data_IF_146553471747
#
_entry.id   IF_146553471747
#
_cell.length_a   1.000
_cell.length_b   1.000
_cell.length_c   1.000
_cell.angle_alpha   90.00
_cell.angle_beta   90.00
_cell.angle_gamma   90.00
#
_symmetry.space_group_name_H-M   'P 1'
#
loop_
_entity.id
_entity.type
_entity.pdbx_description
1 polymer ?
#
# COMPACT_ATOMS: atom_id res chain seq x y z
N UNK A 1 37.50 17.37 18.55
CA UNK A 1 36.28 16.14 18.45
C UNK A 1 35.19 16.28 19.19
N UNK A 2 34.20 17.12 18.97
CA UNK A 2 32.56 16.67 19.01
C UNK A 2 31.83 16.99 18.10
N UNK A 3 32.04 17.26 16.97
CA UNK A 3 31.35 17.59 15.96
C UNK A 3 31.10 16.51 14.65
N UNK A 4 31.72 15.09 15.13
CA UNK A 4 31.57 13.83 14.72
C UNK A 4 30.43 12.67 15.43
N UNK A 5 30.10 13.13 16.50
CA UNK A 5 29.45 12.23 17.39
C UNK A 5 28.17 12.42 17.01
N UNK A 6 27.52 14.16 16.66
CA UNK A 6 26.31 14.28 16.15
C UNK A 6 25.65 14.24 14.91
N UNK A 7 26.53 13.52 14.08
CA UNK A 7 26.11 13.09 12.37
C UNK A 7 25.55 11.62 13.11
N UNK A 8 25.74 10.90 13.71
CA UNK A 8 25.43 9.43 14.21
C UNK A 8 24.10 9.36 15.07
N UNK A 9 23.58 10.34 15.36
CA UNK A 9 22.01 10.72 16.07
C UNK A 9 20.97 11.24 15.29
N UNK A 10 21.31 11.95 14.04
CA UNK A 10 20.66 12.39 13.25
C UNK A 10 20.31 10.98 12.13
N UNK A 11 21.04 10.35 11.68
CA UNK A 11 20.47 9.08 10.85
C UNK A 11 19.48 8.51 10.86
N UNK A 12 18.89 7.95 12.29
CA UNK A 12 17.96 7.24 12.66
C UNK A 12 16.53 8.32 12.45
N UNK A 13 16.65 9.24 12.38
CA UNK A 13 15.42 10.49 11.52
C UNK A 13 15.12 10.33 10.28
N UNK A 14 16.43 9.95 9.87
CA UNK A 14 16.10 9.95 8.19
C UNK A 14 15.89 8.46 7.41
N UNK A 15 16.39 7.76 8.09
CA UNK A 15 16.10 6.26 8.05
C UNK A 15 14.47 6.12 8.38
N UNK A 16 13.70 6.82 8.93
CA UNK A 16 12.62 6.38 9.52
C UNK A 16 11.35 6.82 7.78
N UNK A 17 11.80 7.54 6.94
CA UNK A 17 10.77 7.84 6.22
C UNK A 17 11.23 7.01 4.68
N UNK A 18 11.95 6.48 4.36
CA UNK A 18 12.26 5.44 3.06
C UNK A 18 11.71 3.85 3.61
N UNK A 19 10.94 3.27 3.09
CA UNK A 19 10.16 2.03 3.11
C UNK A 19 11.51 1.48 2.91
N UNK A 20 12.21 1.64 1.81
CA UNK A 20 13.23 0.29 1.22
C UNK A 20 14.46 0.08 2.25
N UNK A 21 14.92 1.34 2.50
CA UNK A 21 15.76 1.46 3.84
C UNK A 21 15.58 0.45 5.04
N UNK A 22 14.07 0.78 5.74
CA UNK A 22 13.63 0.20 6.64
C UNK A 22 13.39 -1.71 6.46
N UNK A 23 13.01 -1.88 4.94
CA UNK A 23 13.10 -3.47 4.97
C UNK A 23 14.36 -3.83 5.10
N UNK A 24 15.58 -3.03 4.76
CA UNK A 24 16.97 -3.43 4.59
C UNK A 24 17.26 -3.79 6.09
N UNK A 25 16.71 -3.06 7.07
CA UNK A 25 17.34 -2.34 8.23
C UNK A 25 16.66 -3.84 8.91
N UNK A 26 15.41 -3.90 8.47
CA UNK A 26 14.98 -5.15 9.44
C UNK A 26 15.34 -6.81 8.76
N UNK A 27 15.81 -6.92 7.47
CA UNK A 27 16.22 -8.15 7.21
C UNK A 27 17.74 -8.07 7.57
N UNK A 28 18.37 -6.86 7.71
CA UNK A 28 19.95 -6.81 8.00
C UNK A 28 19.52 -7.67 9.90
N UNK A 29 18.48 -7.17 10.28
CA UNK A 29 18.89 -7.54 11.98
C UNK A 29 18.30 -8.81 11.86
N UNK A 30 17.73 -9.71 11.14
CA UNK A 30 16.90 -10.95 11.30
C UNK A 30 18.12 -12.02 11.73
N UNK A 31 17.94 -13.03 11.97
CA UNK A 31 18.93 -13.90 12.84
C UNK A 31 18.38 -15.39 12.39
N UNK A 32 19.12 -16.38 12.69
CA UNK A 32 18.93 -17.72 11.88
C UNK A 32 17.23 -18.23 12.67
N UNK A 33 16.74 -18.38 13.79
CA UNK A 33 15.88 -18.72 14.49
C UNK A 33 14.29 -17.66 13.88
N UNK A 34 15.14 -16.45 13.10
CA UNK A 34 13.95 -16.05 12.74
C UNK A 34 13.36 -16.57 11.24
N UNK A 35 14.06 -17.00 10.63
CA UNK A 35 14.13 -17.76 8.98
C UNK A 35 13.52 -19.17 9.44
N UNK A 36 14.01 -19.56 10.58
CA UNK A 36 13.41 -21.38 10.71
C UNK A 36 12.46 -20.85 11.26
N UNK A 37 12.02 -20.38 12.10
CA UNK A 37 10.23 -20.20 12.57
C UNK A 37 9.67 -19.71 11.53
N UNK A 38 9.86 -18.99 10.39
CA UNK A 38 8.94 -18.15 9.21
C UNK A 38 8.96 -19.46 8.18
N UNK A 39 10.18 -19.96 8.02
CA UNK A 39 10.32 -21.20 7.26
C UNK A 39 9.35 -22.69 7.35
N UNK A 40 9.33 -22.86 9.05
CA UNK A 40 8.65 -23.67 9.64
C UNK A 40 6.96 -23.16 9.71
N UNK A 41 6.63 -21.84 9.58
CA UNK A 41 4.94 -21.65 9.47
C UNK A 41 4.64 -21.80 7.63
N UNK A 42 5.94 -21.37 6.67
CA UNK A 42 5.46 -21.41 5.14
C UNK A 42 5.04 -22.81 4.94
N UNK A 43 6.02 -23.60 5.99
CA UNK A 43 5.89 -25.08 5.49
C UNK A 43 4.07 -25.72 6.17
N UNK A 44 3.90 -25.33 7.17
CA UNK A 44 2.66 -25.57 7.57
C UNK A 44 1.10 -25.22 6.99
N UNK A 45 1.70 -23.68 6.26
CA UNK A 45 0.75 -23.58 5.54
C UNK A 45 0.75 -23.65 4.01
N UNK A 46 1.20 -24.68 3.85
CA UNK A 46 1.76 -25.58 2.44
C UNK A 46 1.93 -24.65 1.45
N UNK A 47 2.75 -23.44 1.68
CA UNK A 47 3.33 -22.65 0.98
C UNK A 47 4.70 -22.97 0.62
N UNK A 48 5.08 -23.66 -0.10
CA UNK A 48 6.75 -24.15 -0.21
C UNK A 48 7.55 -23.26 -0.82
N UNK A 49 6.63 -22.49 -1.84
CA UNK A 49 7.44 -21.34 -2.88
C UNK A 49 8.21 -20.15 -1.71
N UNK A 50 7.39 -19.92 -0.79
CA UNK A 50 7.48 -18.80 0.13
C UNK A 50 8.70 -19.86 0.83
N UNK A 51 8.52 -20.79 1.57
CA UNK A 51 9.99 -21.55 2.08
C UNK A 51 10.70 -21.59 1.69
N UNK A 52 11.34 -21.44 0.53
CA UNK A 52 12.30 -21.56 -0.17
C UNK A 52 12.44 -20.29 -0.65
N UNK A 53 11.95 -19.13 -1.05
CA UNK A 53 12.09 -17.94 -1.08
C UNK A 53 13.05 -16.92 0.54
N UNK A 54 12.54 -18.03 1.65
CA UNK A 54 12.71 -17.31 2.85
C UNK A 54 14.30 -18.24 3.03
N UNK A 55 14.38 -19.68 2.54
CA UNK A 55 15.98 -20.38 2.87
C UNK A 55 16.60 -19.09 1.94
N UNK A 56 16.75 -18.83 0.69
CA UNK A 56 17.12 -18.39 -0.53
C UNK A 56 17.78 -17.12 0.14
N UNK A 57 16.46 -16.54 0.72
CA UNK A 57 16.44 -14.68 1.26
C UNK A 57 17.94 -15.05 2.90
N UNK A 58 17.96 -15.98 3.59
CA UNK A 58 18.53 -16.58 4.58
C UNK A 58 20.19 -16.76 3.96
N UNK A 59 20.45 -17.56 2.86
CA UNK A 59 21.69 -17.82 1.68
C UNK A 59 22.07 -16.76 1.43
N UNK A 60 21.06 -15.68 0.84
CA UNK A 60 21.70 -14.11 0.56
C UNK A 60 22.26 -13.27 1.59
N UNK A 61 21.81 -13.36 2.80
CA UNK A 61 22.34 -12.80 3.62
C UNK A 61 23.47 -13.45 4.90
N UNK A 62 23.63 -14.73 4.28
CA UNK A 62 24.85 -15.61 5.01
C UNK A 62 24.59 -15.61 6.30
N UNK A 63 22.86 -16.53 6.33
CA UNK A 63 22.56 -16.44 7.76
C UNK A 63 22.91 -17.67 7.55
N UNK A 64 23.32 -18.80 8.36
CA UNK A 64 23.07 -20.17 8.63
C UNK A 64 21.56 -20.60 8.59
N UNK A 65 21.24 -21.89 7.92
CA UNK A 65 20.29 -22.67 8.44
C UNK A 65 20.67 -23.97 9.04
N UNK A 66 19.71 -24.39 9.66
CA UNK A 66 19.73 -26.18 9.65
C UNK A 66 19.83 -27.14 8.91
N UNK A 67 20.82 -28.05 7.97
CA UNK A 67 20.98 -28.65 6.77
C UNK A 67 19.42 -29.47 6.85
N UNK A 68 19.31 -29.66 8.13
CA UNK A 68 17.52 -31.00 8.33
C UNK A 68 16.43 -29.65 7.50
N UNK A 69 16.23 -28.32 7.76
CA UNK A 69 15.26 -27.90 7.41
C UNK A 69 15.45 -27.61 6.48
N UNK A 70 16.58 -27.33 5.44
CA UNK A 70 16.99 -27.06 4.12
C UNK A 70 16.28 -28.18 3.13
N UNK A 71 16.77 -29.55 4.04
CA UNK A 71 16.10 -30.77 3.08
C UNK A 71 14.48 -30.71 3.16
N UNK A 72 14.10 -30.45 4.14
CA UNK A 72 12.67 -30.10 4.36
C UNK A 72 11.92 -29.53 3.51
N UNK A 73 12.63 -28.30 3.29
CA UNK A 73 12.15 -27.34 2.29
C UNK A 73 12.56 -27.78 0.46
N UNK A 74 13.46 -28.45 0.67
CA UNK A 74 13.76 -29.05 -0.99
C UNK A 74 12.73 -30.55 -1.10
N UNK A 75 12.33 -31.06 -0.04
CA UNK A 75 11.35 -31.64 -0.18
C UNK A 75 9.59 -31.33 -0.27
N UNK A 76 9.21 -30.35 0.43
CA UNK A 76 8.35 -30.09 0.01
C UNK A 76 7.99 -29.39 -1.26
N UNK A 77 9.10 -28.20 -2.48
CA UNK A 77 9.21 -27.84 -2.88
C UNK A 77 9.24 -28.74 -3.89
N UNK A 78 9.79 -30.57 -3.82
CA UNK A 78 9.65 -30.93 -5.18
C UNK A 78 7.77 -31.62 -5.16
N UNK A 79 7.36 -31.97 -4.05
CA UNK A 79 6.41 -32.04 -4.16
C UNK A 79 5.23 -31.33 -4.90
N UNK A 80 5.68 -29.75 -4.80
CA UNK A 80 4.66 -28.76 -4.95
C UNK A 80 4.73 -28.55 -6.69
N UNK A 81 5.65 -28.89 -7.00
CA UNK A 81 6.07 -29.17 -8.23
C UNK A 81 5.03 -30.09 -9.21
N UNK A 82 5.31 -31.02 -8.53
CA UNK A 82 4.41 -32.45 -8.95
C UNK A 82 2.99 -32.21 -9.04
N UNK A 83 2.57 -31.44 -7.73
CA UNK A 83 0.95 -31.47 -7.60
C UNK A 83 0.72 -30.07 -8.42
N UNK A 84 1.47 -28.87 -8.58
CA UNK A 84 1.08 -27.94 -9.58
C UNK A 84 1.31 -28.32 -11.16
N UNK A 85 1.93 -29.59 -11.19
CA UNK A 85 1.53 -29.99 -12.86
C UNK A 85 0.46 -30.58 -13.51
N UNK A 86 -0.49 -31.08 -11.82
CA UNK A 86 -1.61 -31.83 -12.17
C UNK A 86 -2.57 -31.19 -12.04
N UNK A 87 -2.44 -29.71 -11.37
CA UNK A 87 -3.49 -28.60 -10.94
C UNK A 87 -3.28 -27.71 -12.05
N UNK A 88 -2.48 -27.52 -12.84
CA UNK A 88 -2.66 -26.79 -14.50
C UNK A 88 -3.57 -27.49 -14.99
N UNK A 89 -3.19 -29.04 -15.38
CA UNK A 89 -3.95 -30.00 -16.54
C UNK A 89 -5.60 -29.78 -15.82
N UNK A 90 -5.74 -30.26 -14.57
CA UNK A 90 -6.70 -29.80 -14.28
C UNK A 90 -7.75 -28.12 -13.96
N UNK A 91 -7.07 -27.17 -13.84
CA UNK A 91 -7.38 -26.18 -14.07
C UNK A 91 -7.72 -25.42 -15.53
N UNK A 92 -6.92 -25.99 -16.17
CA UNK A 92 -7.23 -25.65 -17.75
C UNK A 92 -8.38 -26.27 -18.59
N UNK A 93 -8.94 -27.60 -17.72
CA UNK A 93 -9.73 -28.28 -17.99
C UNK A 93 -10.94 -28.17 -17.33
N UNK A 94 -10.94 -27.87 -16.03
CA UNK A 94 -11.95 -27.63 -15.02
C UNK A 94 -12.42 -26.73 -14.89
N UNK A 95 -11.25 -25.84 -14.90
CA UNK A 95 -11.96 -24.18 -14.27
C UNK A 95 -11.30 -23.28 -12.43
N UNK A 96 -11.01 -24.82 -11.88
CA UNK A 96 -10.54 -24.73 -10.65
C UNK A 96 -9.34 -23.66 -10.00
N UNK A 97 -10.30 -22.71 -9.20
CA UNK A 97 -9.35 -21.45 -8.62
C UNK A 97 -8.24 -21.61 -7.69
N UNK A 98 -7.55 -22.92 -7.65
CA UNK A 98 -6.63 -22.90 -6.62
C UNK A 98 -5.12 -23.08 -7.10
N UNK A 99 -5.24 -23.28 -8.39
CA UNK A 99 -3.74 -23.30 -9.01
C UNK A 99 -3.50 -21.96 -9.64
N UNK A 100 -2.37 -22.00 -10.31
CA UNK A 100 -1.84 -20.62 -11.07
C UNK A 100 -1.99 -20.05 -12.02
N UNK A 101 -2.66 -21.20 -12.73
CA UNK A 101 -3.65 -21.10 -14.30
C UNK A 101 -5.02 -20.77 -14.34
N UNK A 102 -5.61 -21.26 -12.65
CA UNK A 102 -7.26 -20.40 -12.73
C UNK A 102 -6.81 -18.98 -11.72
N UNK A 103 -5.90 -18.72 -11.92
CA UNK A 103 -5.54 -17.18 -11.13
C UNK A 103 -5.10 -16.44 -12.43
N UNK A 104 -4.33 -17.02 -13.60
CA UNK A 104 -4.32 -16.43 -14.68
C UNK A 104 -5.35 -16.27 -15.77
N UNK A 105 -6.46 -17.43 -15.95
CA UNK A 105 -7.31 -17.43 -16.40
C UNK A 105 -8.29 -16.22 -15.95
N UNK A 106 -8.87 -15.76 -14.54
CA UNK A 106 -9.74 -15.03 -14.36
C UNK A 106 -8.94 -13.45 -14.53
N UNK A 107 -7.61 -13.70 -14.29
CA UNK A 107 -6.56 -12.21 -14.95
C UNK A 107 -6.89 -12.09 -16.50
N UNK A 108 -6.87 -12.94 -17.02
CA UNK A 108 -6.68 -12.75 -18.61
C UNK A 108 -8.35 -12.48 -18.90
N UNK A 109 -9.42 -12.99 -18.70
CA UNK A 109 -10.50 -12.45 -18.55
C UNK A 109 -11.00 -10.87 -18.23
N UNK A 110 -10.57 -11.06 -16.87
CA UNK A 110 -10.48 -9.47 -16.55
C UNK A 110 -9.66 -8.31 -16.76
N UNK A 111 -8.89 -8.39 -17.48
CA UNK A 111 -8.04 -8.07 -18.40
C UNK A 111 -8.75 -7.02 -19.71
N UNK A 112 -9.81 -7.88 -20.12
CA UNK A 112 -10.23 -7.25 -20.95
C UNK A 112 -11.21 -6.25 -20.72
N UNK A 113 -11.29 -5.02 -22.09
CA UNK A 113 -11.82 -3.84 -22.11
C UNK A 113 -13.81 -4.38 -21.54
N UNK A 114 -14.14 -5.70 -22.06
CA UNK A 114 -15.34 -6.47 -21.92
C UNK A 114 -15.49 -6.48 -20.28
N UNK A 115 -14.29 -7.16 -19.39
CA UNK A 115 -14.96 -7.23 -18.56
C UNK A 115 -15.27 -6.44 -17.39
N UNK A 116 -14.41 -4.97 -18.04
CA UNK A 116 -14.58 -3.55 -17.14
C UNK A 116 -15.77 -3.44 -17.32
N UNK A 117 -16.60 -3.49 -18.73
CA UNK A 117 -18.17 -3.01 -19.04
C UNK A 117 -18.95 -3.86 -18.79
N UNK A 118 -18.40 -4.97 -18.18
CA UNK A 118 -19.67 -6.54 -17.53
C UNK A 118 -19.54 -5.67 -16.48
N UNK A 119 -18.72 -5.37 -16.14
CA UNK A 119 -18.27 -5.38 -14.11
C UNK A 119 -19.30 -4.15 -13.93
N UNK A 120 -19.22 -3.12 -14.86
CA UNK A 120 -19.49 -1.78 -14.31
C UNK A 120 -21.24 -2.17 -14.82
N UNK A 121 -21.59 -2.37 -15.68
CA UNK A 121 -23.30 -2.68 -15.99
C UNK A 121 -23.52 -3.92 -14.58
N UNK A 122 -22.97 -4.91 -14.32
CA UNK A 122 -23.74 -5.48 -13.42
C UNK A 122 -23.98 -4.55 -11.90
N UNK A 123 -22.49 -3.85 -11.96
CA UNK A 123 -22.64 -3.03 -10.24
C UNK A 123 -23.82 -1.88 -10.60
N UNK A 124 -23.64 -1.42 -11.86
CA UNK A 124 -25.02 -0.41 -12.21
C UNK A 124 -26.25 -0.76 -12.03
N UNK A 125 -26.37 -2.16 -12.07
CA UNK A 125 -27.87 -2.96 -12.13
C UNK A 125 -28.33 -3.06 -10.50
N UNK A 126 -26.97 -3.29 -9.74
CA UNK A 126 -27.66 -3.04 -8.63
C UNK A 126 -27.52 -1.84 -7.72
N UNK A 127 -27.58 -0.78 -8.79
CA UNK A 127 -27.67 0.64 -8.13
C UNK A 127 -29.27 0.97 -6.64
N UNK A 128 -29.04 1.32 -6.11
CA UNK A 128 -27.58 2.30 -5.27
C UNK A 128 -26.99 1.22 -4.26
N UNK A 129 -27.39 -0.09 -4.55
CA UNK A 129 -26.38 -0.98 -3.60
C UNK A 129 -25.28 -1.66 -3.91
N UNK A 130 -24.51 -1.15 -5.06
CA UNK A 130 -23.07 -1.32 -5.93
C UNK A 130 -22.17 -1.47 -5.25
N UNK A 131 -20.95 -1.90 -5.22
CA UNK A 131 -20.12 -1.71 -4.67
C UNK A 131 -19.33 -0.77 -5.27
N UNK A 132 -18.99 0.44 -4.74
CA UNK A 132 -18.12 1.59 -5.17
C UNK A 132 -17.06 1.26 -5.10
N UNK A 133 -15.73 0.27 -5.22
CA UNK A 133 -14.61 -0.39 -5.40
C UNK A 133 -14.46 -0.78 -6.67
N UNK A 134 -15.04 -2.02 -7.05
CA UNK A 134 -15.57 -2.17 -8.35
C UNK A 134 -16.20 -1.48 -9.19
N UNK A 135 -17.13 -0.15 -9.17
CA UNK A 135 -17.34 0.17 -10.36
C UNK A 135 -15.87 1.67 -10.38
N UNK A 136 -15.24 1.85 -9.56
CA UNK A 136 -14.11 2.72 -9.93
C UNK A 136 -12.98 1.56 -10.44
N UNK A 137 -12.73 0.71 -9.90
CA UNK A 137 -11.64 -0.16 -10.39
C UNK A 137 -12.18 -0.41 -12.40
N UNK A 138 -13.19 -0.75 -12.64
CA UNK A 138 -13.58 -0.82 -13.68
C UNK A 138 -13.66 0.08 -14.50
N UNK A 139 -14.02 1.29 -13.78
CA UNK A 139 -14.13 2.53 -14.63
C UNK A 139 -13.03 2.93 -14.84
N UNK A 140 -11.90 2.96 -13.87
CA UNK A 140 -10.61 2.87 -14.35
C UNK A 140 -9.93 2.38 -15.11
N UNK A 141 -9.94 0.91 -15.11
CA UNK A 141 -9.70 -0.14 -16.11
C UNK A 141 -10.67 0.60 -17.83
N UNK A 142 -11.42 1.28 -18.19
CA UNK A 142 -11.99 1.79 -19.34
C UNK A 142 -10.94 2.52 -19.23
N UNK A 143 -10.94 4.22 -18.31
CA UNK A 143 -10.01 5.09 -18.53
C UNK A 143 -8.94 4.71 -19.64
N UNK A 144 -8.01 4.04 -18.43
CA UNK A 144 -6.87 3.70 -18.94
C UNK A 144 -6.82 3.08 -20.52
N UNK A 145 -7.91 1.86 -20.67
CA UNK A 145 -7.60 1.93 -22.54
C UNK A 145 -8.27 2.60 -23.41
N UNK A 146 -9.01 4.06 -22.79
CA UNK A 146 -9.33 4.75 -23.74
C UNK A 146 -8.30 5.86 -24.36
N UNK A 147 -7.12 5.95 -22.62
CA UNK A 147 -6.33 7.15 -22.66
C UNK A 147 -4.96 5.76 -23.81
N UNK A 148 -4.89 4.79 -24.15
CA UNK A 148 -4.05 4.25 -24.48
C UNK A 148 -3.98 4.15 -25.85
N UNK A 149 -5.80 4.05 -26.14
CA UNK A 149 -5.75 4.32 -27.95
C UNK A 149 -5.73 5.67 -28.20
N UNK A 150 -6.18 6.30 -27.62
CA UNK A 150 -6.19 8.07 -27.93
C UNK A 150 -4.77 8.50 -28.03
N UNK A 151 -3.75 8.09 -27.74
CA UNK A 151 -2.58 8.15 -27.31
C UNK A 151 -1.57 6.74 -28.19
N UNK A 152 -2.46 6.40 -29.34
CA UNK A 152 -1.67 5.37 -30.31
C UNK A 152 -0.72 4.30 -29.88
N UNK A 153 -0.66 3.47 -29.07
CA UNK A 153 -0.28 2.80 -28.33
C UNK A 153 -0.20 1.29 -28.74
N UNK A 154 0.60 0.38 -28.87
CA UNK A 154 0.51 -0.46 -29.33
C UNK A 154 0.04 -1.70 -28.25
N UNK A 155 -0.18 -2.70 -28.21
CA UNK A 155 -1.34 -3.81 -27.41
C UNK A 155 -0.62 -4.05 -26.09
N UNK A 156 0.61 -3.69 -26.10
CA UNK A 156 0.96 -3.99 -24.79
C UNK A 156 0.59 -3.11 -23.65
N UNK A 157 0.45 -1.98 -24.25
CA UNK A 157 -0.39 -1.22 -22.99
C UNK A 157 -1.60 -1.03 -23.05
N UNK A 158 -2.50 -2.17 -23.71
CA UNK A 158 -3.74 -2.56 -23.00
C UNK A 158 -3.36 -3.70 -21.99
N UNK A 159 -2.50 -4.49 -21.71
CA UNK A 159 -1.79 -5.16 -20.65
C UNK A 159 -1.06 -4.78 -19.58
N UNK A 160 -0.77 -3.52 -19.28
CA UNK A 160 -0.06 -2.54 -18.73
C UNK A 160 0.23 -2.23 -17.41
N UNK A 161 0.71 -2.21 -16.14
CA UNK A 161 1.14 -2.87 -15.33
C UNK A 161 -0.39 -2.27 -14.35
N UNK A 162 -0.91 -1.09 -14.66
CA UNK A 162 -2.09 -0.51 -14.28
C UNK A 162 -3.58 -1.69 -14.19
N UNK A 163 -3.62 -1.74 -15.50
CA UNK A 163 -4.57 -3.00 -15.73
C UNK A 163 -4.68 -4.46 -15.03
N UNK A 164 -3.57 -5.01 -14.89
CA UNK A 164 -2.79 -5.83 -13.82
C UNK A 164 -3.25 -5.97 -12.88
N UNK A 165 -2.96 -4.83 -12.70
CA UNK A 165 -3.44 -3.95 -10.68
C UNK A 165 -4.62 -4.04 -10.77
N UNK A 166 -5.32 -3.27 -11.01
CA UNK A 166 -6.97 -3.13 -11.25
C UNK A 166 -7.66 -4.54 -10.98
N UNK A 167 -7.32 -5.83 -11.78
CA UNK A 167 -7.94 -6.71 -12.00
C UNK A 167 -7.34 -7.32 -10.76
N UNK A 168 -6.26 -7.76 -10.23
CA UNK A 168 -5.87 -8.14 -9.00
C UNK A 168 -6.59 -7.40 -7.72
N UNK A 169 -6.85 -5.86 -7.66
CA UNK A 169 -7.41 -5.01 -6.56
C UNK A 169 -9.00 -5.61 -6.51
N UNK A 170 -9.54 -5.68 -7.88
CA UNK A 170 -10.87 -6.94 -8.06
C UNK A 170 -11.09 -7.86 -7.22
N UNK A 171 -10.22 -8.61 -7.64
CA UNK A 171 -10.09 -10.11 -6.95
C UNK A 171 -9.32 -10.27 -5.31
N UNK A 172 -9.15 -9.33 -5.12
CA UNK A 172 -8.54 -9.08 -3.61
C UNK A 172 -9.36 -8.33 -2.92
N UNK A 173 -10.36 -7.55 -3.60
CA UNK A 173 -11.67 -7.25 -2.79
C UNK A 173 -13.17 -7.95 -2.41
N UNK A 174 -12.68 -9.15 -3.57
CA UNK A 174 -13.96 -10.54 -3.99
C UNK A 174 -13.70 -11.15 -3.20
N UNK A 175 -12.06 -11.68 -3.06
CA UNK A 175 -12.03 -12.59 -1.76
C UNK A 175 -11.87 -11.97 -0.66
N UNK A 176 -12.04 -10.52 -0.01
CA UNK A 176 -11.81 -10.59 1.40
C UNK A 176 -10.34 -10.50 1.94
N UNK A 177 -9.29 -10.52 0.99
CA UNK A 177 -7.93 -10.23 1.20
C UNK A 177 -7.56 -9.04 1.42
N UNK A 178 -7.93 -8.39 0.84
CA UNK A 178 -7.96 -6.49 1.52
C UNK A 178 -7.54 -6.36 2.77
N UNK A 179 -6.81 -5.99 3.30
CA UNK A 179 -6.98 -5.22 4.97
C UNK A 179 -8.39 -4.10 5.25
N UNK A 180 -8.71 -4.54 6.42
CA UNK A 180 -10.15 -3.80 6.50
C UNK A 180 -9.78 -1.83 6.13
N UNK A 181 -8.64 -1.78 6.34
CA UNK A 181 -7.89 -0.23 6.25
C UNK A 181 -8.14 0.25 4.63
N UNK A 182 -7.35 -0.95 4.10
CA UNK A 182 -6.90 -0.98 2.83
C UNK A 182 -8.25 -1.12 2.05
N UNK A 183 -8.96 -1.59 2.46
CA UNK A 183 -10.29 -1.26 2.05
C UNK A 183 -11.26 -0.06 2.61
N UNK A 184 -11.09 0.34 3.31
CA UNK A 184 -11.55 1.56 4.04
C UNK A 184 -11.32 2.82 3.03
N UNK A 185 -9.83 3.07 2.84
CA UNK A 185 -9.31 4.40 2.61
C UNK A 185 -9.49 3.97 0.17
N UNK A 186 -9.35 2.58 -0.08
CA UNK A 186 -9.82 2.26 -1.52
C UNK A 186 -11.07 2.62 -1.46
N UNK A 187 -12.08 2.30 -0.78
CA UNK A 187 -13.96 2.80 -0.74
C UNK A 187 -13.83 4.02 -0.85
N UNK A 188 -13.17 5.12 0.14
CA UNK A 188 -13.22 6.45 0.24
C UNK A 188 -12.61 7.49 -1.14
N UNK A 189 -11.84 6.93 -1.98
CA UNK A 189 -11.21 7.13 -2.93
C UNK A 189 -12.12 6.94 -3.94
N UNK A 190 -13.07 5.79 -4.22
CA UNK A 190 -13.52 5.30 -5.13
C UNK A 190 -14.79 5.90 -4.96
N UNK A 191 -15.52 6.49 -3.96
CA UNK A 191 -16.41 7.29 -3.93
C UNK A 191 -16.00 8.50 -4.38
N UNK A 192 -15.06 9.37 -4.18
CA UNK A 192 -14.94 10.44 -4.69
C UNK A 192 -14.45 10.29 -6.52
N UNK A 193 -13.98 9.08 -6.70
CA UNK A 193 -13.92 9.41 -8.08
C UNK A 193 -15.11 8.68 -9.10
N UNK A 194 -16.33 8.18 -8.27
CA UNK A 194 -17.45 8.55 -8.95
C UNK A 194 -18.33 9.13 -9.15
N UNK A 195 -18.72 9.88 -10.22
CA UNK A 195 -19.89 10.98 -10.65
C UNK A 195 -21.03 9.93 -10.64
N UNK A 196 -21.92 9.90 -9.28
CA UNK A 196 -23.14 9.74 -9.16
C UNK A 196 -24.41 9.61 -10.03
N UNK A 197 -24.34 10.67 -10.76
CA UNK A 197 -25.19 11.17 -11.54
C UNK A 197 -25.11 10.53 -12.41
N UNK A 198 -23.81 10.44 -13.28
CA UNK A 198 -23.41 9.86 -14.46
C UNK A 198 -23.73 7.96 -13.92
N UNK A 199 -23.44 7.56 -13.26
CA UNK A 199 -23.60 6.34 -12.85
C UNK A 199 -25.31 6.03 -12.58
N UNK A 200 -26.09 6.91 -11.88
CA UNK A 200 -27.94 6.79 -12.11
C UNK A 200 -27.99 6.61 -13.57
N UNK A 201 -27.55 7.70 -14.42
CA UNK A 201 -27.89 7.51 -16.06
C UNK A 201 -27.58 6.18 -16.16
N UNK A 202 -26.19 5.72 -16.29
CA UNK A 202 -25.68 4.26 -16.39
C UNK A 202 -27.25 2.85 -16.04
N UNK A 203 -27.18 2.95 -14.89
CA UNK A 203 -27.86 2.52 -13.84
C UNK A 203 -29.42 2.27 -14.81
N UNK A 204 -30.15 3.44 -15.44
CA UNK A 204 -31.07 2.97 -16.31
C UNK A 204 -31.50 2.62 -17.33
N UNK A 205 -29.73 2.61 -17.87
CA UNK A 205 -29.84 2.58 -19.17
C UNK A 205 -29.55 0.75 -19.64
N UNK A 206 -28.95 0.49 -18.39
CA UNK A 206 -28.90 -1.28 -17.85
C UNK A 206 -29.67 -1.75 -17.73
N UNK A 207 -31.02 -1.24 -16.70
CA UNK A 207 -32.18 -1.58 -16.35
C UNK A 207 -32.97 -1.72 -17.47
N UNK A 208 -32.69 -1.02 -18.60
CA UNK A 208 -33.70 -1.25 -19.84
C UNK A 208 -33.11 -2.40 -21.11
N UNK A 209 -32.20 -2.88 -20.37
CA UNK A 209 -31.10 -3.82 -21.22
C UNK A 209 -30.51 -2.91 -22.69
N UNK A 210 -30.45 -1.51 -22.45
CA UNK A 210 -29.54 -1.10 -23.37
C UNK A 210 -27.88 -0.95 -23.22
N UNK A 211 -27.65 -2.05 -23.41
CA UNK A 211 -26.05 -2.35 -23.14
C UNK A 211 -25.13 -1.34 -24.49
N UNK A 212 -25.72 -1.00 -24.92
CA UNK A 212 -24.78 -0.10 -26.10
C UNK A 212 -25.01 1.29 -25.55
N UNK A 213 -25.95 1.84 -25.35
CA UNK A 213 -26.08 3.26 -24.17
C UNK A 213 -25.70 3.25 -22.79
N UNK A 214 -25.73 2.24 -22.20
CA UNK A 214 -24.90 1.82 -20.79
C UNK A 214 -23.02 1.97 -20.97
N UNK A 215 -23.19 0.98 -22.21
CA UNK A 215 -21.18 1.26 -22.68
C UNK A 215 -21.24 2.79 -22.90
N UNK A 216 -21.61 3.16 -23.27
CA UNK A 216 -21.80 4.75 -23.89
C UNK A 216 -21.77 5.71 -22.42
N UNK A 217 -21.93 5.29 -22.05
CA UNK A 217 -22.80 6.43 -20.08
C UNK A 217 -21.16 5.47 -19.28
N UNK A 218 -21.17 4.38 -19.75
CA UNK A 218 -20.10 4.16 -18.52
C UNK A 218 -18.47 4.60 -18.66
N UNK A 219 -18.54 5.48 -19.58
CA UNK A 219 -17.18 5.96 -19.54
C UNK A 219 -17.15 7.56 -19.07
N UNK A 220 -18.37 7.70 -18.84
CA UNK A 220 -18.62 9.16 -17.62
C UNK A 220 -18.60 8.76 -16.30
N UNK A 221 -18.88 7.81 -15.95
CA UNK A 221 -18.98 7.65 -14.56
C UNK A 221 -17.79 8.09 -13.82
N UNK A 222 -16.55 8.22 -14.41
CA UNK A 222 -15.59 8.48 -13.65
C UNK A 222 -14.85 9.89 -13.58
N UNK A 223 -14.49 10.40 -12.96
CA UNK A 223 -14.50 11.90 -12.88
C UNK A 223 -12.29 11.91 -12.94
N UNK A 224 -12.07 12.66 -14.04
CA UNK A 224 -10.55 12.23 -14.46
C UNK A 224 -9.74 12.53 -13.45
N UNK A 225 -9.95 13.27 -12.41
CA UNK A 225 -8.64 13.54 -11.46
C UNK A 225 -8.47 12.32 -10.27
N UNK A 226 -9.33 12.35 -9.83
CA UNK A 226 -9.58 11.27 -8.82
C UNK A 226 -9.39 9.83 -9.08
N UNK A 227 -9.51 9.17 -10.98
CA UNK A 227 -9.40 7.89 -11.20
C UNK A 227 -7.37 7.78 -10.91
N UNK A 228 -6.83 8.87 -11.35
CA UNK A 228 -5.26 9.06 -11.20
C UNK A 228 -4.94 8.04 -9.80
N UNK A 229 -5.21 8.39 -8.71
CA UNK A 229 -4.98 7.38 -7.29
C UNK A 229 -5.20 6.33 -7.70
N UNK A 230 -6.32 5.77 -8.19
CA UNK A 230 -6.48 4.61 -8.25
C UNK A 230 -5.72 3.80 -9.26
N UNK A 231 -5.12 4.55 -10.21
CA UNK A 231 -4.47 4.42 -11.60
C UNK A 231 -3.05 4.40 -10.67
N UNK A 232 -2.57 4.50 -9.77
CA UNK A 232 -1.52 4.39 -9.18
C UNK A 232 -1.00 3.43 -8.27
N UNK A 233 -2.49 3.43 -7.45
CA UNK A 233 -2.21 2.09 -6.73
C UNK A 233 -2.68 0.76 -7.35
N UNK A 234 -3.24 1.02 -8.51
CA UNK A 234 -3.68 -0.35 -9.45
C UNK A 234 -1.95 -0.22 -10.29
N UNK A 235 -1.56 0.30 -10.51
CA UNK A 235 -0.08 0.63 -11.31
C UNK A 235 0.87 -0.08 -10.01
N UNK A 236 0.99 0.14 -8.93
CA UNK A 236 1.83 0.04 -8.30
C UNK A 236 1.68 -1.32 -7.75
N UNK A 237 0.16 -2.15 -7.38
CA UNK A 237 -0.10 -3.35 -7.60
C UNK A 237 0.49 -4.57 -8.94
N UNK A 238 0.12 -4.12 -9.81
CA UNK A 238 0.59 -4.63 -11.38
C UNK A 238 2.18 -4.74 -11.38
N UNK A 239 3.04 -3.56 -10.97
CA UNK A 239 4.03 -3.58 -11.33
C UNK A 239 4.63 -4.52 -10.25
N UNK A 240 4.28 -4.74 -8.96
CA UNK A 240 4.84 -5.94 -8.17
C UNK A 240 4.57 -7.40 -8.78
N UNK A 241 2.68 -7.43 -9.21
CA UNK A 241 2.54 -8.68 -9.85
C UNK A 241 3.47 -8.70 -11.10
N UNK A 242 3.69 -7.84 -11.85
CA UNK A 242 4.70 -8.05 -13.60
C UNK A 242 5.95 -8.36 -12.93
N UNK A 243 6.99 -8.31 -11.93
CA UNK A 243 8.02 -8.49 -11.32
C UNK A 243 8.29 -9.59 -10.19
N UNK A 244 7.33 -10.03 -9.46
CA UNK A 244 7.33 -11.21 -8.18
C UNK A 244 6.32 -11.68 -8.65
N UNK A 245 5.28 -11.90 -9.92
CA UNK A 245 4.14 -12.65 -9.64
C UNK A 245 2.88 -11.84 -8.71
N UNK A 246 1.63 -12.80 -9.03
CA UNK A 246 0.77 -12.65 -8.70
C UNK A 246 -0.29 -12.64 -7.45
N UNK A 247 0.89 -13.74 -6.42
CA UNK A 247 0.84 -14.34 -5.12
C UNK A 247 1.66 -12.75 -4.73
N UNK A 248 2.67 -12.60 -5.07
CA UNK A 248 3.49 -11.55 -4.02
C UNK A 248 2.56 -10.27 -4.43
N UNK A 249 2.17 -10.09 -5.32
CA UNK A 249 1.21 -8.82 -4.86
C UNK A 249 -0.16 -8.90 -4.35
N UNK A 250 -0.83 -10.28 -4.32
CA UNK A 250 -1.35 -10.34 -3.28
C UNK A 250 -0.79 -10.57 -2.12
N UNK A 251 -0.06 -10.91 -1.88
CA UNK A 251 0.85 -10.81 0.10
C UNK A 251 1.00 -9.29 0.37
N UNK A 252 0.91 -8.18 -0.75
CA UNK A 252 1.51 -6.80 -0.65
C UNK A 252 -0.13 -6.04 -0.14
N UNK A 253 -0.97 -6.56 -1.03
CA UNK A 253 -2.24 -6.39 -0.67
C UNK A 253 -3.01 -6.47 0.79
N UNK A 254 -2.82 -8.11 0.53
CA UNK A 254 -3.32 -8.51 2.58
C UNK A 254 -2.22 -7.65 3.47
N UNK A 255 -1.09 -6.75 3.40
CA UNK A 255 -0.37 -5.97 4.23
C UNK A 255 -0.44 -4.69 4.37
N UNK A 256 -0.96 -4.60 3.17
CA UNK A 256 -1.12 -2.88 2.98
C UNK A 256 -1.94 -2.42 3.94
N UNK A 257 -1.99 -0.78 4.24
CA UNK A 257 -2.84 -0.49 5.04
C UNK A 257 -3.87 0.59 4.31
N UNK A 258 -2.85 1.50 3.33
CA UNK A 258 -3.46 2.43 2.51
C UNK A 258 -2.60 2.44 1.06
N UNK A 259 -3.28 3.07 0.10
CA UNK A 259 -3.06 3.14 -1.30
C UNK A 259 -1.67 3.74 -1.41
N UNK A 260 -1.44 4.72 -0.58
CA UNK A 260 0.12 4.97 -0.37
C UNK A 260 1.13 4.08 -0.34
N UNK A 261 0.80 3.02 0.82
CA UNK A 261 1.24 1.88 1.28
C UNK A 261 1.73 0.98 -0.13
N UNK A 262 0.87 0.69 -1.03
CA UNK A 262 1.29 -0.08 -2.38
C UNK A 262 2.43 0.42 -3.06
N UNK A 263 2.69 1.93 -3.59
CA UNK A 263 4.02 1.97 -3.83
C UNK A 263 4.82 2.14 -2.98
N UNK A 264 5.06 1.92 -1.68
CA UNK A 264 5.94 1.66 -0.85
C UNK A 264 6.47 0.61 -1.06
N UNK A 265 5.55 -0.48 -0.80
CA UNK A 265 5.53 -2.41 -1.45
C UNK A 265 6.43 -2.28 -2.66
N UNK A 266 5.94 -2.13 -3.72
CA UNK A 266 6.50 -1.72 -4.98
C UNK A 266 8.25 -1.80 -4.85
N UNK A 267 8.39 -0.45 -4.28
CA UNK A 267 10.01 -0.17 -4.69
C UNK A 267 10.37 -1.19 -3.64
N UNK A 268 9.96 -1.67 -2.62
CA UNK A 268 10.76 -2.84 -1.70
C UNK A 268 10.77 -3.99 -2.72
N UNK A 269 9.90 -4.46 -3.17
CA UNK A 269 9.53 -5.41 -4.00
C UNK A 269 10.98 -5.60 -5.27
N UNK A 270 10.88 -4.07 -5.85
CA UNK A 270 12.14 -3.77 -6.98
C UNK A 270 13.36 -3.34 -6.35
N UNK A 271 13.40 -3.68 -4.66
CA UNK A 271 14.65 -3.81 -4.24
C UNK A 271 14.89 -5.20 -4.39
N UNK A 272 14.43 -6.15 -3.36
CA UNK A 272 14.04 -7.24 -2.83
C UNK A 272 13.93 -8.46 -4.28
N UNK A 273 14.67 -8.04 -5.43
CA UNK A 273 13.77 -9.14 -5.89
C UNK A 273 14.12 -10.42 -5.73
N UNK A 274 12.64 -11.62 -5.95
CA UNK A 274 13.03 -13.03 -5.56
C UNK A 274 12.51 -13.23 -4.04
N UNK A 275 12.86 -12.45 -3.40
CA UNK A 275 12.57 -12.92 -1.81
C UNK A 275 11.59 -11.52 -1.42
N UNK A 276 10.61 -10.78 -1.90
CA UNK A 276 9.88 -9.70 -2.13
C UNK A 276 8.81 -10.22 -0.99
N UNK A 277 8.02 -11.64 -0.73
CA UNK A 277 7.52 -11.96 0.21
C UNK A 277 8.35 -12.86 1.54
N UNK A 278 8.99 -13.33 1.30
CA UNK A 278 9.86 -13.62 2.18
C UNK A 278 10.56 -12.63 3.20
N UNK A 279 10.32 -11.30 2.48
CA UNK A 279 10.43 -9.93 3.27
C UNK A 279 9.49 -9.48 4.12
N UNK A 280 8.03 -9.91 3.76
CA UNK A 280 7.15 -8.92 4.34
C UNK A 280 6.76 -10.24 5.19
N UNK A 281 7.45 -11.37 5.11
CA UNK A 281 7.32 -12.07 6.20
C UNK A 281 7.89 -12.09 7.29
N UNK A 282 9.61 -11.57 6.95
CA UNK A 282 10.38 -11.80 7.98
C UNK A 282 10.25 -10.04 8.90
N UNK A 283 9.65 -9.12 7.97
CA UNK A 283 9.36 -8.05 8.25
C UNK A 283 7.62 -7.87 8.62
N UNK A 284 7.15 -7.63 10.60
CA UNK A 284 5.91 -8.04 10.99
C UNK A 284 5.98 -6.76 11.10
N UNK A 285 7.18 -5.27 11.11
CA UNK A 285 5.96 -4.00 10.96
C UNK A 285 5.88 -3.94 9.85
N UNK A 286 6.50 -4.61 8.45
CA UNK A 286 5.28 -4.14 7.04
C UNK A 286 3.91 -4.57 7.17
N UNK A 287 3.45 -5.38 7.96
CA UNK A 287 2.29 -5.92 8.20
C UNK A 287 1.39 -5.21 9.54
N UNK A 288 2.04 -3.99 10.08
CA UNK A 288 1.68 -3.44 11.03
C UNK A 288 1.36 -2.66 10.41
N UNK A 289 1.84 -1.60 9.41
CA UNK A 289 1.83 -0.19 8.64
C UNK A 289 3.28 0.34 8.92
N UNK A 290 4.26 0.14 8.25
CA UNK A 290 5.75 0.57 7.90
C UNK A 290 5.15 1.99 7.22
N UNK A 291 4.18 2.64 7.58
CA UNK A 291 3.54 4.48 7.47
C UNK A 291 3.37 4.70 8.61
N UNK A 292 3.08 4.05 10.05
CA UNK A 292 2.32 5.11 11.20
C UNK A 292 3.95 6.14 11.77
N UNK A 293 4.25 6.33 10.91
CA UNK A 293 4.92 7.87 11.88
C UNK A 293 4.45 9.01 10.91
N UNK A 294 4.33 9.46 10.16
CA UNK A 294 3.66 10.11 9.29
C UNK A 294 2.94 11.80 9.70
N UNK A 295 1.99 10.82 10.24
CA UNK A 295 0.88 12.04 10.05
C UNK A 295 0.43 12.62 12.12
N UNK A 296 1.60 11.32 12.93
CA UNK A 296 0.82 11.75 14.41
C UNK A 296 1.90 11.98 15.18
N UNK A 297 2.88 11.91 14.58
CA UNK A 297 4.16 12.53 15.02
C UNK A 297 4.32 13.63 14.93
N UNK A 298 3.60 14.21 13.67
CA UNK A 298 3.87 15.34 13.52
C UNK A 298 2.66 16.23 14.02
N UNK A 299 2.17 16.13 14.51
CA UNK A 299 0.20 16.53 15.50
C UNK A 299 1.37 16.55 16.46
N UNK A 300 2.20 15.62 17.17
CA UNK A 300 2.58 15.60 18.24
C UNK A 300 3.40 16.68 18.41
N UNK A 301 4.31 17.24 17.61
CA UNK A 301 5.67 17.45 17.37
C UNK A 301 4.99 18.85 17.13
N UNK A 302 4.18 19.07 16.70
CA UNK A 302 3.34 21.13 16.42
C UNK A 302 2.46 20.82 17.99
N UNK A 303 2.31 19.96 18.69
CA UNK A 303 1.59 20.28 19.69
C UNK A 303 2.58 20.50 20.74
N UNK A 304 3.54 19.61 20.59
CA UNK A 304 4.93 20.27 21.66
C UNK A 304 5.71 21.40 21.50
N UNK A 305 5.45 21.70 20.19
CA UNK A 305 6.76 22.90 19.56
C UNK A 305 5.49 24.18 20.36
N UNK A 306 4.26 24.15 19.94
CA UNK A 306 3.49 25.12 20.48
C UNK A 306 3.08 25.00 22.35
N UNK A 307 3.37 24.05 22.66
CA UNK A 307 3.74 23.77 24.32
C UNK A 307 4.99 24.65 24.57
N UNK A 308 6.38 24.12 24.30
CA UNK A 308 7.41 25.08 24.24
C UNK A 308 7.28 26.50 23.85
N UNK A 309 6.36 26.75 22.54
CA UNK A 309 6.60 27.95 22.31
C UNK A 309 5.75 29.08 23.51
N UNK A 310 4.63 28.30 24.07
CA UNK A 310 3.85 29.09 25.56
C UNK A 310 4.55 29.06 26.51
N UNK A 311 5.64 28.16 27.02
CA UNK A 311 6.73 27.97 28.44
C UNK A 311 7.62 28.93 27.97
N UNK A 312 7.80 29.02 26.79
CA UNK A 312 8.80 30.27 26.63
C UNK A 312 8.78 31.39 26.73
N UNK A 313 7.31 31.72 25.80
CA UNK A 313 6.61 32.85 25.92
C UNK A 313 6.20 33.37 27.10
N UNK A 314 5.39 32.83 28.35
CA UNK A 314 5.10 32.92 30.04
C UNK A 314 6.37 33.30 30.38
N UNK A 315 7.52 32.99 30.20
CA UNK A 315 8.92 32.91 31.30
C UNK A 315 9.29 34.63 30.69
N UNK A 316 9.58 34.57 28.93
CA UNK A 316 9.70 36.15 28.60
C UNK A 316 8.84 37.18 29.53
N UNK A 317 7.22 36.71 29.50
CA UNK A 317 6.47 37.90 30.20
C UNK A 317 6.88 38.11 31.56
N UNK A 318 7.21 36.97 32.53
CA UNK A 318 7.50 36.94 33.65
C UNK A 318 8.54 37.75 33.83
N UNK A 319 9.26 37.31 32.96
CA UNK A 319 10.91 38.00 33.37
C UNK A 319 10.89 39.68 32.93
N UNK A 320 10.10 40.21 32.24
CA UNK A 320 9.63 41.65 31.51
C UNK A 320 9.05 42.04 32.64
N UNK A 321 7.54 41.20 33.59
CA UNK A 321 7.01 42.09 34.53
C UNK A 321 7.61 42.31 35.81
N UNK A 322 8.76 41.22 35.96
CA UNK A 322 9.65 41.59 37.04
C UNK A 322 10.70 42.69 36.98
N UNK A 323 10.89 42.77 35.59
CA UNK A 323 11.81 43.62 35.44
C UNK A 323 11.06 45.54 35.43
N UNK A 324 9.93 45.59 35.43
CA UNK A 324 8.82 46.43 35.00
C UNK A 324 8.80 46.61 36.22
N UNK A 325 8.31 45.91 37.38
CA UNK A 325 7.59 46.15 39.00
C UNK A 325 9.59 46.65 39.42
N UNK A 326 10.32 46.04 39.29
CA UNK A 326 11.54 46.45 39.86
C UNK A 326 12.08 47.90 39.29
N UNK A 327 11.66 48.25 37.95
CA UNK A 327 11.96 49.69 37.85
C UNK A 327 10.92 50.39 38.15
N UNK A 328 9.50 50.20 38.80
CA UNK A 328 8.38 50.91 39.28
C UNK A 328 8.63 51.21 40.59
N UNK A 329 9.64 50.06 41.29
CA UNK A 329 10.02 50.11 42.85
C UNK A 329 10.83 51.20 43.04
N UNK A 330 11.93 50.93 42.35
CA UNK A 330 12.96 51.64 41.93
C UNK A 330 13.23 53.25 42.02
N UNK A 331 12.18 53.25 40.81
CA UNK A 331 11.83 54.61 40.70
C UNK A 331 10.88 55.10 41.33
N UNK A 332 9.70 54.59 42.07
CA UNK A 332 8.93 55.24 43.16
C UNK A 332 9.95 55.01 44.34
N UNK A 333 11.17 54.22 45.01
CA UNK A 333 12.21 54.36 45.86
C UNK A 333 12.57 56.34 45.53
N UNK A 334 13.06 56.39 44.65
CA UNK A 334 13.64 57.49 44.33
C UNK A 334 12.72 58.39 44.02
N UNK A 335 11.80 58.51 44.38
CA UNK A 335 11.03 60.00 44.33
C UNK A 335 10.55 60.14 45.96
N UNK A 336 10.32 58.64 46.60
CA UNK A 336 10.30 58.81 48.52
C UNK A 336 11.38 59.36 48.73
N UNK A 337 12.58 58.62 48.31
CA UNK A 337 13.93 59.17 48.75
C UNK A 337 14.61 60.94 48.70
N UNK A 338 13.13 61.46 47.48
CA UNK A 338 13.49 63.26 47.59
C UNK A 338 14.68 63.28 46.37
N UNK A 339 14.96 62.66 45.90
CA UNK A 339 16.55 62.72 44.73
C UNK A 339 16.16 63.38 43.13
N UNK A 340 14.37 63.29 42.94
CA UNK A 340 14.04 64.42 41.75
C UNK A 340 12.70 65.19 42.18
N UNK A 341 13.31 66.33 41.39
CA UNK A 341 11.80 67.38 41.64
C UNK A 341 10.92 67.19 40.75
N UNK A 342 9.40 67.48 41.06
CA UNK A 342 8.53 67.60 40.08
C UNK A 342 9.08 67.66 39.00
#
# INVERSE_FOLDING_TARGET
>A
MPLFLAARGLAPLFLQDDPVLRAEALVAGARAPDYEREIGRALKEDDPDLAAELANLAEFRAVPLSPALLSQVAAANRFDLMRSAGSVMRGAVFGEMTSPAGTAAAIATDLTSIGDVRDLVREAAAYPDHDPLIVALAGTGLALTAGTIASGGTSVAITGPAKLGAGLLKLARRSGRLTARLSGDLLNLARRAIDSRALAVTARQAGRLDLVAARRSAARVMRPRETRLLGEAAESVGAIAGKEGPRAALAALSVAETSGDLNALRRIASRFKGHFRAVLRLAPEARRGLLRISKLTWRIGELAALVLGWTLGAFALLTRLIRIVFRLFVAGGARLAGVLPA
#
